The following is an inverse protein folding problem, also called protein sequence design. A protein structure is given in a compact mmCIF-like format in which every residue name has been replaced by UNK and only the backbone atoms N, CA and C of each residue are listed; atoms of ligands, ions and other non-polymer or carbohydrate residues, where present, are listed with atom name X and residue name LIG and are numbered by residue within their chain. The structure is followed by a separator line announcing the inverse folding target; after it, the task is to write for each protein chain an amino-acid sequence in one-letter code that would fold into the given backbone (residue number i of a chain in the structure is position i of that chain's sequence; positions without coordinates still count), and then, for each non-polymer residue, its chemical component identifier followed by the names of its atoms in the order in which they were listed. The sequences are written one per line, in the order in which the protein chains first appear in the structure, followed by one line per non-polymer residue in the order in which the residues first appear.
data_IF_119731231940
#
_entry.id   IF_119731231940
#
_cell.length_a   1.000
_cell.length_b   1.000
_cell.length_c   1.000
_cell.angle_alpha   90.00
_cell.angle_beta   90.00
_cell.angle_gamma   90.00
#
_symmetry.space_group_name_H-M   'P 1'
#
loop_
_entity.id
_entity.type
_entity.pdbx_description
1 polymer ?
#
# COMPACT_ATOMS: atom_id res chain seq x y z
N UNK A 1 3.46 -44.00 -20.94
CA UNK A 1 2.99 -43.79 -20.01
C UNK A 1 3.41 -41.84 -19.76
N UNK A 2 2.57 -41.26 -20.63
CA UNK A 2 3.07 -39.33 -21.05
C UNK A 2 1.39 -38.30 -21.34
N UNK A 3 0.78 -39.56 -21.72
CA UNK A 3 -0.56 -39.00 -22.42
C UNK A 3 -1.41 -38.35 -20.92
N UNK A 4 -1.56 -39.26 -19.57
CA UNK A 4 -2.08 -38.56 -18.85
C UNK A 4 -1.85 -37.04 -18.24
N UNK A 5 -0.28 -36.71 -18.63
CA UNK A 5 -0.07 -35.53 -18.17
C UNK A 5 -0.37 -34.24 -19.27
N UNK A 6 -0.36 -34.57 -20.65
CA UNK A 6 -1.40 -33.56 -21.34
C UNK A 6 -2.46 -33.38 -21.30
N UNK A 7 -3.19 -34.50 -21.07
CA UNK A 7 -4.89 -34.27 -20.77
C UNK A 7 -5.30 -33.11 -19.65
N UNK A 8 -4.15 -33.30 -18.70
CA UNK A 8 -4.41 -32.72 -17.16
C UNK A 8 -3.69 -31.08 -17.69
N UNK A 9 -2.93 -31.00 -18.69
CA UNK A 9 -2.34 -29.36 -19.04
C UNK A 9 -3.56 -28.89 -20.17
N UNK A 10 -3.84 -29.56 -20.83
CA UNK A 10 -4.99 -29.16 -21.78
C UNK A 10 -6.54 -28.50 -20.99
N UNK A 11 -6.37 -29.37 -19.82
CA UNK A 11 -7.80 -28.84 -19.03
C UNK A 11 -8.10 -27.75 -17.57
N UNK A 12 -6.77 -27.16 -17.62
CA UNK A 12 -6.35 -26.01 -17.15
C UNK A 12 -6.05 -24.78 -18.02
N UNK A 13 -6.68 -23.54 -18.02
CA UNK A 13 -6.40 -22.76 -19.40
C UNK A 13 -5.20 -22.12 -19.18
N UNK A 14 -4.27 -21.92 -19.98
CA UNK A 14 -2.88 -20.93 -19.69
C UNK A 14 -3.02 -19.93 -18.62
N UNK A 15 -4.29 -19.26 -18.37
CA UNK A 15 -4.07 -18.25 -17.20
C UNK A 15 -4.45 -18.45 -16.27
N UNK A 16 -4.74 -19.80 -15.99
CA UNK A 16 -4.64 -20.36 -14.49
C UNK A 16 -2.82 -20.81 -13.91
N UNK A 17 -2.11 -20.29 -14.67
CA UNK A 17 -0.34 -20.51 -14.33
C UNK A 17 -0.35 -19.81 -13.83
N UNK A 18 -0.52 -17.98 -14.52
CA UNK A 18 0.03 -17.05 -14.09
C UNK A 18 0.04 -16.39 -12.93
N UNK A 19 -1.21 -16.78 -12.46
CA UNK A 19 -1.63 -16.17 -10.73
C UNK A 19 -1.46 -15.26 -10.74
N UNK A 20 -0.57 -15.01 -9.16
CA UNK A 20 -0.36 -13.81 -9.02
C UNK A 20 0.16 -12.86 -10.06
N UNK A 21 1.08 -13.43 -11.20
CA UNK A 21 2.43 -12.58 -11.58
C UNK A 21 1.84 -11.77 -12.90
N UNK A 22 0.39 -12.29 -13.18
CA UNK A 22 -0.75 -11.87 -14.40
C UNK A 22 -1.17 -10.89 -13.70
N UNK A 23 -1.75 -11.01 -12.55
CA UNK A 23 -2.30 -9.83 -11.53
C UNK A 23 -1.09 -8.45 -11.70
N UNK A 24 -0.03 -8.90 -11.62
CA UNK A 24 1.09 -7.75 -11.21
C UNK A 24 1.45 -6.91 -12.49
N UNK A 25 1.52 -7.86 -13.28
CA UNK A 25 1.61 -6.94 -14.62
C UNK A 25 0.51 -6.35 -15.46
N UNK A 26 -0.73 -6.92 -15.29
CA UNK A 26 -1.83 -5.98 -15.38
C UNK A 26 -2.54 -4.97 -14.46
N UNK A 27 -2.00 -5.03 -12.98
CA UNK A 27 -1.86 -3.57 -12.22
C UNK A 27 -0.77 -2.89 -12.66
N UNK A 28 0.53 -3.12 -12.57
CA UNK A 28 1.21 -2.18 -13.02
C UNK A 28 1.05 -1.43 -14.15
N UNK A 29 1.06 -2.39 -15.19
CA UNK A 29 0.34 -1.67 -16.54
C UNK A 29 -1.10 -0.61 -16.73
N UNK A 30 -1.85 -0.85 -15.67
CA UNK A 30 -2.97 0.23 -15.16
C UNK A 30 -2.78 0.97 -14.88
N UNK A 31 -1.75 0.87 -13.75
CA UNK A 31 -1.30 1.82 -12.81
C UNK A 31 -0.06 2.93 -13.54
N UNK A 32 0.41 2.07 -14.60
CA UNK A 32 1.89 3.11 -15.48
C UNK A 32 0.58 4.05 -16.85
N UNK A 33 -0.22 3.27 -17.05
CA UNK A 33 -1.40 4.08 -17.64
C UNK A 33 -2.10 5.41 -17.10
N UNK A 34 -2.06 5.58 -15.82
CA UNK A 34 -2.89 5.93 -14.88
C UNK A 34 -1.70 7.58 -14.84
N UNK A 35 -0.68 7.26 -14.91
CA UNK A 35 0.67 8.04 -14.46
C UNK A 35 1.02 7.92 -13.33
N UNK A 36 0.82 6.82 -12.53
CA UNK A 36 1.78 6.13 -11.62
C UNK A 36 2.56 5.12 -11.67
N UNK A 37 3.86 5.32 -10.92
CA UNK A 37 5.20 5.03 -11.65
C UNK A 37 5.41 3.75 -10.32
N UNK A 38 5.43 2.61 -10.29
CA UNK A 38 5.90 1.57 -9.43
C UNK A 38 7.34 1.16 -9.54
N UNK A 39 8.16 1.66 -8.35
CA UNK A 39 9.39 1.58 -8.54
C UNK A 39 10.14 0.29 -7.96
N UNK A 40 9.37 -0.37 -7.60
CA UNK A 40 9.52 -1.96 -6.91
C UNK A 40 8.01 -2.77 -7.26
N UNK A 41 8.16 -4.03 -8.30
CA UNK A 41 7.43 -4.58 -8.69
C UNK A 41 7.11 -5.61 -7.54
N UNK A 42 7.83 -6.35 -6.90
CA UNK A 42 8.01 -6.80 -5.82
C UNK A 42 7.16 -6.52 -4.72
N UNK A 43 6.78 -5.17 -4.29
CA UNK A 43 5.38 -4.49 -3.83
C UNK A 43 4.45 -4.56 -3.76
N UNK A 44 4.10 -5.24 -5.30
CA UNK A 44 2.68 -5.19 -5.27
C UNK A 44 2.17 -6.05 -5.29
N UNK A 45 2.92 -7.72 -4.56
CA UNK A 45 2.55 -8.42 -3.75
C UNK A 45 2.12 -8.08 -2.55
N UNK A 46 2.74 -7.48 -1.83
CA UNK A 46 2.61 -7.01 -0.54
C UNK A 46 1.07 -5.73 -0.73
N UNK A 47 0.51 -5.42 -1.50
CA UNK A 47 -0.31 -4.90 -1.72
C UNK A 47 -1.49 -5.57 -1.47
N UNK A 48 -1.50 -6.59 -1.38
CA UNK A 48 -2.56 -7.87 -2.04
C UNK A 48 -2.95 -7.63 0.23
N UNK A 49 -2.37 -7.82 0.89
CA UNK A 49 -1.66 -8.03 2.17
C UNK A 49 -2.24 -6.22 3.10
N UNK A 50 -2.36 -5.38 2.43
CA UNK A 50 -2.27 -4.26 3.13
C UNK A 50 -3.87 -3.86 3.80
N UNK A 51 -3.77 -3.94 5.54
CA UNK A 51 -4.85 -3.77 5.93
C UNK A 51 -5.01 -2.06 6.51
N UNK A 52 -3.91 -1.54 6.63
CA UNK A 52 -3.20 -0.06 7.00
C UNK A 52 -2.89 0.69 6.60
N UNK A 53 -3.45 2.03 5.75
CA UNK A 53 -3.02 3.24 5.41
C UNK A 53 -2.72 4.18 6.05
N UNK A 54 -1.11 4.50 6.04
CA UNK A 54 -0.28 5.50 6.98
C UNK A 54 -0.09 6.59 5.74
N UNK A 55 -1.03 7.87 5.70
CA UNK A 55 -0.97 9.05 5.11
C UNK A 55 -0.39 10.43 5.79
N UNK A 56 1.13 10.65 4.89
CA UNK A 56 1.33 11.53 5.29
C UNK A 56 1.14 13.23 4.51
N UNK A 57 1.52 14.11 5.35
CA UNK A 57 0.19 14.91 5.20
C UNK A 57 0.91 15.97 3.72
N UNK A 58 2.32 15.66 3.06
CA UNK A 58 2.54 15.93 2.28
C UNK A 58 1.60 14.79 0.91
N UNK A 59 1.21 14.12 1.23
CA UNK A 59 0.17 13.58 -0.16
C UNK A 59 -0.99 14.12 -0.22
N UNK A 60 -1.49 14.88 0.91
CA UNK A 60 -2.92 14.73 1.15
C UNK A 60 -3.14 16.77 1.16
N UNK A 61 -1.88 17.40 0.86
CA UNK A 61 -1.43 18.71 0.91
C UNK A 61 -1.43 19.63 -0.74
N UNK A 62 -2.18 20.59 -1.33
CA UNK A 62 -1.65 20.93 -2.60
C UNK A 62 -0.29 22.34 -2.05
N UNK A 63 0.63 22.37 -2.79
CA UNK A 63 2.14 23.13 -2.17
C UNK A 63 1.19 24.68 -2.15
N UNK A 64 1.47 25.52 -1.08
CA UNK A 64 0.96 27.09 -1.19
C UNK A 64 -0.70 27.06 -0.94
N UNK A 65 -1.57 26.09 -0.95
CA UNK A 65 -2.77 26.00 -1.25
C UNK A 65 -3.63 25.01 0.34
N UNK A 66 -2.98 24.53 1.14
CA UNK A 66 -2.84 24.19 2.28
C UNK A 66 -4.11 22.27 1.87
N UNK A 67 -4.97 22.03 2.14
CA UNK A 67 -5.57 20.72 1.91
C UNK A 67 -5.44 20.72 0.45
N UNK A 68 -5.66 19.20 -0.43
CA UNK A 68 -5.10 19.03 -1.57
C UNK A 68 -6.99 19.00 -1.61
N UNK A 69 -7.85 19.36 -2.70
CA UNK A 69 -9.12 19.05 -3.22
C UNK A 69 -9.55 17.64 -3.21
N UNK A 70 -8.25 16.62 -3.28
CA UNK A 70 -8.65 15.14 -3.43
C UNK A 70 -8.50 14.29 -1.99
N UNK A 71 -8.13 15.21 -0.90
CA UNK A 71 -8.15 14.70 0.58
C UNK A 71 -9.34 13.92 1.33
N UNK A 72 -10.23 14.47 1.03
CA UNK A 72 -11.66 14.04 1.22
C UNK A 72 -12.23 12.72 0.46
N UNK A 73 -11.75 12.38 -0.85
CA UNK A 73 -12.52 11.37 -1.51
C UNK A 73 -10.86 10.51 -1.18
N UNK A 74 -9.99 11.19 -1.15
CA UNK A 74 -9.07 9.53 -0.81
C UNK A 74 -9.03 9.24 0.54
N UNK A 75 -9.47 9.79 1.75
CA UNK A 75 -9.65 9.33 2.68
C UNK A 75 -11.13 8.10 2.70
N UNK A 76 -11.92 8.80 2.62
CA UNK A 76 -13.54 8.08 1.96
C UNK A 76 -12.87 7.00 1.72
N UNK A 77 -12.37 6.88 0.02
CA UNK A 77 -12.02 6.06 -0.37
C UNK A 77 -11.45 4.90 0.22
N UNK A 78 -10.58 5.23 0.77
CA UNK A 78 -9.55 3.94 1.79
C UNK A 78 -10.52 3.60 2.92
N UNK A 79 -11.39 4.14 3.39
CA UNK A 79 -12.18 3.91 4.35
C UNK A 79 -12.92 2.75 4.01
N UNK A 80 -13.67 3.41 2.62
CA UNK A 80 -14.94 2.38 1.93
C UNK A 80 -14.19 1.25 1.06
N UNK A 81 -12.75 0.81 1.24
CA UNK A 81 -12.39 -0.13 0.96
C UNK A 81 -11.57 -0.88 2.05
N UNK A 82 -12.16 -0.55 3.67
CA UNK A 82 -12.07 -1.37 4.58
C UNK A 82 -10.64 -1.42 5.34
N UNK A 83 -10.12 -0.65 4.57
CA UNK A 83 -8.49 0.10 5.29
C UNK A 83 -8.85 1.05 6.54
N UNK A 84 -7.50 0.30 7.45
CA UNK A 84 -7.50 1.68 8.75
C UNK A 84 -6.86 2.45 8.35
N UNK A 85 -7.49 3.82 8.39
CA UNK A 85 -7.14 5.19 7.87
C UNK A 85 -5.71 5.44 8.96
N UNK A 86 -4.95 5.88 9.00
CA UNK A 86 -3.74 6.54 10.02
C UNK A 86 -3.74 8.08 8.95
N UNK A 87 -3.21 8.68 9.89
CA UNK A 87 -3.11 10.12 9.31
C UNK A 87 -2.02 11.16 10.10
N UNK A 88 -1.25 11.20 9.45
CA UNK A 88 -0.30 12.42 10.42
C UNK A 88 -1.18 13.62 10.81
N UNK A 89 -0.78 14.12 12.01
CA UNK A 89 -0.94 15.55 12.74
C UNK A 89 -0.90 16.16 11.38
N UNK A 90 -1.80 17.68 10.36
CA UNK A 90 -1.18 18.63 10.25
C UNK A 90 -2.48 19.67 10.13
N UNK A 91 -2.23 20.94 10.48
CA UNK A 91 -3.41 22.16 10.51
C UNK A 91 -4.15 22.26 9.21
N UNK A 92 -3.54 21.53 8.27
CA UNK A 92 -4.29 21.96 6.99
C UNK A 92 -5.58 20.93 6.70
N UNK A 93 -5.01 19.92 7.81
CA UNK A 93 -6.09 18.86 7.27
C UNK A 93 -7.52 19.00 8.62
N UNK A 94 -7.03 19.78 9.70
CA UNK A 94 -7.49 19.67 10.61
C UNK A 94 -9.68 18.96 10.34
N UNK A 95 -9.87 19.92 9.30
CA UNK A 95 -11.77 19.18 8.83
C UNK A 95 -11.91 17.84 8.38
N UNK A 96 -10.56 17.23 8.04
CA UNK A 96 -10.55 15.75 7.81
C UNK A 96 -10.19 15.10 8.61
N UNK A 97 -9.79 15.41 9.56
CA UNK A 97 -9.04 14.11 10.68
C UNK A 97 -10.79 13.80 11.38
N UNK A 98 -11.94 13.41 10.90
CA UNK A 98 -12.95 12.93 11.17
C UNK A 98 -13.32 11.49 10.69
N UNK A 99 -12.41 11.79 9.23
CA UNK A 99 -12.71 10.72 8.28
C UNK A 99 -11.19 9.49 8.53
N UNK A 100 -10.28 9.94 9.09
CA UNK A 100 -9.40 8.95 9.89
C UNK A 100 -9.99 8.18 11.28
N UNK A 101 -9.22 7.14 11.04
CA UNK A 101 -9.60 5.94 12.41
C UNK A 101 -8.43 6.34 13.62
N UNK A 102 -7.57 6.92 13.38
CA UNK A 102 -6.09 7.62 14.13
C UNK A 102 -5.25 8.57 13.58
N UNK A 103 -5.23 9.50 14.07
CA UNK A 103 -4.81 10.88 14.07
C UNK A 103 -3.27 10.45 14.26
N UNK A 104 -1.89 10.64 14.19
CA UNK A 104 -0.62 10.55 14.96
C UNK A 104 0.34 11.81 14.51
N UNK A 105 0.83 12.06 16.33
CA UNK A 105 1.50 13.58 16.10
C UNK A 105 2.51 13.45 15.19
N UNK A 106 2.97 14.39 14.79
CA UNK A 106 3.80 14.78 13.10
C UNK A 106 5.42 14.67 13.98
N UNK A 107 5.40 15.30 15.35
CA UNK A 107 6.69 14.93 15.69
C UNK A 107 7.47 14.37 15.91
N UNK A 108 6.60 13.02 16.06
CA UNK A 108 7.49 11.32 16.48
C UNK A 108 7.87 11.34 15.23
N UNK A 109 9.02 10.45 15.16
CA UNK A 109 9.52 9.80 13.85
C UNK A 109 8.78 8.86 13.04
N UNK A 110 8.59 9.25 11.99
CA UNK A 110 8.02 8.50 10.84
C UNK A 110 8.44 6.61 11.27
N UNK A 111 9.46 6.37 11.04
CA UNK A 111 9.85 4.76 11.40
C UNK A 111 9.12 4.53 12.90
N UNK A 112 9.18 5.42 13.89
CA UNK A 112 8.38 4.36 14.92
C UNK A 112 6.87 4.89 14.97
N UNK A 113 6.22 5.45 13.76
CA UNK A 113 4.96 5.26 13.72
C UNK A 113 4.69 4.01 13.06
N UNK A 114 5.53 3.63 12.27
CA UNK A 114 5.31 2.45 10.93
C UNK A 114 5.86 0.94 11.70
N UNK A 115 6.57 1.30 12.67
CA UNK A 115 6.76 0.42 13.78
C UNK A 115 5.65 -0.24 14.23
N UNK A 116 5.25 0.79 15.15
CA UNK A 116 4.23 0.49 15.76
C UNK A 116 2.47 -0.17 15.51
N UNK A 117 2.50 0.89 14.18
CA UNK A 117 1.45 -0.14 13.19
C UNK A 117 1.42 -0.96 12.83
N UNK A 118 2.58 -1.73 12.98
CA UNK A 118 2.94 -3.14 11.98
C UNK A 118 2.79 -4.12 13.10
N UNK A 119 3.43 -3.49 14.45
CA UNK A 119 3.21 -4.75 15.69
C UNK A 119 1.44 -4.69 15.94
N UNK A 120 0.77 -3.25 15.55
CA UNK A 120 -0.76 -3.25 16.05
C UNK A 120 -1.45 -4.47 14.88
N UNK A 121 -1.42 -4.49 13.82
CA UNK A 121 -1.44 -5.59 13.12
C UNK A 121 -0.87 -6.74 12.88
N UNK A 122 -0.07 -6.53 13.76
CA UNK A 122 0.12 -8.17 14.23
C UNK A 122 -0.37 -9.03 15.09
N UNK A 123 -1.05 -8.27 15.94
CA UNK A 123 -1.47 -9.27 17.47
C UNK A 123 -2.54 -9.67 17.15
N UNK A 124 -3.54 -10.06 16.05
CA UNK A 124 -4.63 -11.04 15.36
C UNK A 124 -3.87 -12.58 15.57
N UNK A 125 -4.52 -13.28 17.25
CA UNK A 125 -4.55 -14.55 17.14
C UNK A 125 -3.85 -15.56 16.01
N UNK A 126 -3.08 -16.34 16.87
CA UNK A 126 -2.01 -17.50 15.91
C UNK A 126 -2.90 -18.16 15.33
N UNK A 127 -3.96 -18.36 14.49
CA UNK A 127 -4.72 -19.09 13.83
C UNK A 127 -5.05 -18.06 12.37
N UNK A 128 -5.09 -16.29 12.73
CA UNK A 128 -5.22 -15.76 11.24
C UNK A 128 -3.83 -15.16 10.44
N UNK A 129 -3.55 -16.38 9.36
CA UNK A 129 -3.00 -16.30 7.83
C UNK A 129 -3.18 -14.20 7.45
N UNK A 130 -2.55 -13.56 8.25
CA UNK A 130 -2.23 -12.19 7.84
C UNK A 130 -2.47 -11.08 8.50
N UNK A 131 -1.23 -10.88 9.24
CA UNK A 131 -1.01 -9.03 9.33
C UNK A 131 -0.96 -8.32 8.64
N UNK A 132 -2.25 -7.85 8.76
CA UNK A 132 -2.13 -6.29 7.57
C UNK A 132 -0.77 -5.66 7.16
N UNK A 133 -0.29 -5.64 5.89
CA UNK A 133 0.67 -4.84 5.78
C UNK A 133 0.07 -3.34 6.03
N UNK A 134 0.62 -2.47 6.04
CA UNK A 134 1.21 -1.15 6.62
C UNK A 134 1.42 -0.45 4.76
N UNK A 135 0.89 0.61 4.22
CA UNK A 135 0.86 0.95 3.60
C UNK A 135 0.91 2.27 3.84
N UNK A 136 2.55 3.24 3.24
CA UNK A 136 2.80 4.85 3.57
C UNK A 136 2.58 5.33 2.29
N UNK A 137 1.77 6.68 1.61
CA UNK A 137 1.91 7.48 0.88
C UNK A 137 2.32 9.00 1.17
N UNK A 138 3.36 9.07 0.89
CA UNK A 138 3.92 10.39 1.02
C UNK A 138 4.55 11.03 -0.27
N UNK A 139 5.08 12.10 -0.84
CA UNK A 139 5.56 12.76 -1.77
C UNK A 139 6.76 12.37 -1.84
N UNK A 140 7.60 11.62 -3.12
CA UNK A 140 8.57 11.49 -3.09
C UNK A 140 9.76 12.25 -2.67
N UNK A 141 10.10 13.15 -2.48
CA UNK A 141 10.84 14.43 -2.02
C UNK A 141 10.22 14.26 -0.22
N UNK A 142 9.74 14.03 0.53
CA UNK A 142 8.60 13.96 1.53
C UNK A 142 9.10 12.34 2.42
N UNK A 143 9.31 11.92 1.76
CA UNK A 143 9.35 10.24 2.06
C UNK A 143 10.88 10.09 1.69
N UNK A 144 11.47 9.43 3.42
CA UNK A 144 12.68 8.70 3.24
C UNK A 144 13.01 7.98 2.38
N UNK A 145 13.50 8.33 1.35
CA UNK A 145 13.64 7.71 0.55
C UNK A 145 15.04 6.15 1.13
N UNK A 146 14.70 5.44 1.57
CA UNK A 146 15.62 4.22 1.94
C UNK A 146 15.95 3.75 0.47
N UNK A 147 17.03 4.31 -0.08
CA UNK A 147 17.72 3.68 -1.31
C UNK A 147 18.04 1.80 -0.49
N UNK A 148 17.49 1.06 -1.83
CA UNK A 148 17.61 -0.05 -1.20
C UNK A 148 18.54 -0.34 -2.47
N UNK A 149 20.08 -0.47 -2.10
CA UNK A 149 21.41 -0.34 -2.38
C UNK A 149 20.84 -1.89 -3.40
N UNK A 150 21.31 -2.32 -4.34
CA UNK A 150 21.42 -3.27 -5.12
C UNK A 150 22.11 -3.97 -4.51
N UNK A 151 22.20 -5.55 -3.55
CA UNK A 151 23.28 -6.43 -3.03
C UNK A 151 23.39 -6.97 -3.93
N UNK A 152 24.12 -6.50 -5.09
CA UNK A 152 25.09 -7.83 -5.68
C UNK A 152 25.47 -8.43 -4.59
N UNK A 153 25.39 -10.09 -5.12
CA UNK A 153 25.88 -11.15 -3.47
C UNK A 153 26.32 -12.15 -4.51
N UNK A 154 27.32 -12.20 -5.09
CA UNK A 154 27.79 -13.45 -5.56
C UNK A 154 27.79 -15.19 -5.45
#
# INVERSE_FOLDING_TARGET
MTEAAEAVLAGSPKAARYGPAAFHAVLSATLSRSGVLVRDPDRLRQLETVGTVLLHPSALRTPGAGADPWAEAVLDAARRAGLRVVVVDDPALADFTGLADQVVDAERPLRDIIDQLRDDDGDGDDDAEGGGGVLTIARPQDADVVEIGCAEGD
#
